data_IF_766392972315
#
_entry.id   IF_766392972315
#
_cell.length_a   1.000
_cell.length_b   1.000
_cell.length_c   1.000
_cell.angle_alpha   90.00
_cell.angle_beta   90.00
_cell.angle_gamma   90.00
#
_symmetry.space_group_name_H-M   'P 1'
#
loop_
_entity.id
_entity.type
_entity.pdbx_description
1 polymer ?
#
# COMPACT_ATOMS: atom_id res chain seq x y z
N UNK A 1 6.48 41.81 -15.76
CA UNK A 1 6.59 40.39 -16.69
C UNK A 1 7.47 39.76 -15.32
N UNK A 2 8.65 39.90 -14.67
CA UNK A 2 9.29 38.98 -13.87
C UNK A 2 8.82 38.84 -12.73
N UNK A 3 7.87 39.62 -11.93
CA UNK A 3 7.58 39.21 -10.70
C UNK A 3 6.11 38.38 -10.88
N UNK A 4 5.34 38.45 -12.25
CA UNK A 4 4.38 37.30 -12.27
C UNK A 4 4.89 36.15 -12.65
N UNK A 5 6.19 35.76 -13.74
CA UNK A 5 6.58 35.03 -13.74
C UNK A 5 7.02 34.51 -12.51
N UNK A 6 8.05 35.01 -11.34
CA UNK A 6 8.15 34.46 -10.05
C UNK A 6 7.21 33.90 -9.52
N UNK A 7 5.76 34.47 -8.84
CA UNK A 7 4.44 34.00 -8.50
C UNK A 7 4.08 32.70 -9.24
N UNK A 8 4.24 32.51 -10.30
CA UNK A 8 3.66 31.72 -11.23
C UNK A 8 4.58 29.96 -10.98
N UNK A 9 6.16 30.32 -10.81
CA UNK A 9 6.67 29.22 -10.32
C UNK A 9 6.61 28.81 -9.03
N UNK A 10 6.17 30.00 -7.58
CA UNK A 10 5.96 29.73 -6.37
C UNK A 10 4.58 29.15 -6.44
N UNK A 11 3.79 29.23 -7.02
CA UNK A 11 2.51 28.82 -7.18
C UNK A 11 2.33 27.17 -7.52
N UNK A 12 2.59 27.10 -8.54
CA UNK A 12 3.36 25.53 -9.27
C UNK A 12 4.17 24.44 -8.28
N UNK A 13 5.05 25.00 -7.15
CA UNK A 13 5.45 24.48 -6.33
C UNK A 13 4.96 23.93 -5.56
N UNK A 14 3.65 24.04 -5.27
CA UNK A 14 2.78 23.19 -4.14
C UNK A 14 1.56 22.78 -4.77
N UNK A 15 1.67 22.49 -6.03
CA UNK A 15 0.88 21.49 -7.20
C UNK A 15 1.51 19.71 -6.99
N UNK A 16 2.15 19.45 -6.35
CA UNK A 16 2.55 18.36 -6.16
C UNK A 16 2.28 17.62 -5.32
N UNK A 17 0.67 17.60 -5.40
CA UNK A 17 -0.32 16.72 -4.80
C UNK A 17 -0.08 14.99 -5.38
N UNK A 18 0.92 14.33 -4.45
CA UNK A 18 0.81 13.00 -4.77
C UNK A 18 -0.75 12.68 -5.00
N UNK A 19 -0.91 12.56 -6.41
CA UNK A 19 -2.09 12.24 -7.31
C UNK A 19 -1.75 10.80 -7.07
N UNK A 20 -2.81 10.06 -6.18
CA UNK A 20 -2.65 8.88 -4.95
C UNK A 20 -2.16 7.72 -5.27
N UNK A 21 -1.22 6.88 -6.15
CA UNK A 21 -0.49 6.53 -6.54
C UNK A 21 -0.99 5.13 -5.83
N UNK A 22 -2.35 4.94 -5.81
CA UNK A 22 -2.93 3.58 -5.14
C UNK A 22 -2.83 2.23 -6.30
N UNK A 23 -2.38 1.07 -5.20
CA UNK A 23 -2.22 -0.27 -5.85
C UNK A 23 -4.12 -0.85 -5.09
N UNK A 24 -4.27 -1.40 -5.92
CA UNK A 24 -5.81 -1.99 -4.80
C UNK A 24 -5.81 -3.52 -5.79
N UNK A 25 -6.56 -4.36 -4.92
CA UNK A 25 -6.47 -5.77 -5.43
C UNK A 25 -7.67 -6.54 -5.04
N UNK A 26 -8.45 -7.24 -5.31
CA UNK A 26 -9.70 -7.89 -4.55
C UNK A 26 -9.13 -9.62 -5.27
N UNK A 27 -8.76 -10.03 -4.04
CA UNK A 27 -7.73 -11.26 -4.50
C UNK A 27 -8.02 -12.52 -2.84
N UNK A 28 -7.32 -13.48 -3.31
CA UNK A 28 -7.13 -14.32 -1.91
C UNK A 28 -6.04 -13.92 -1.25
N UNK A 29 -5.70 -14.54 0.13
CA UNK A 29 -4.70 -14.18 0.79
C UNK A 29 -3.62 -15.61 0.41
N UNK A 30 -2.37 -15.49 -0.20
CA UNK A 30 -1.42 -16.39 -0.24
C UNK A 30 -0.55 -16.58 0.99
N UNK A 31 0.25 -15.28 1.47
CA UNK A 31 0.95 -15.66 2.22
C UNK A 31 0.87 -14.69 3.51
N UNK A 32 0.98 -14.92 4.95
CA UNK A 32 1.06 -13.36 5.52
C UNK A 32 2.22 -13.73 6.51
N UNK A 33 3.21 -12.76 5.90
CA UNK A 33 4.09 -12.67 7.03
C UNK A 33 4.60 -11.57 8.04
N UNK A 34 5.25 -12.38 9.34
CA UNK A 34 5.42 -10.98 10.18
C UNK A 34 6.82 -11.17 10.14
N UNK A 35 7.66 -10.34 10.51
CA UNK A 35 9.07 -9.82 10.72
C UNK A 35 8.81 -9.83 12.45
N UNK A 36 10.16 -9.38 12.51
CA UNK A 36 10.67 -9.64 14.14
C UNK A 36 10.93 -8.06 14.46
N UNK A 37 10.53 -7.19 13.91
CA UNK A 37 10.72 -6.33 14.05
C UNK A 37 9.26 -5.16 13.93
N UNK A 38 7.90 -6.07 14.03
CA UNK A 38 6.88 -5.87 13.34
C UNK A 38 6.47 -5.34 12.24
N UNK A 39 7.58 -5.41 11.21
CA UNK A 39 6.74 -5.42 10.11
C UNK A 39 5.81 -6.62 9.42
N UNK A 40 4.92 -6.78 8.41
CA UNK A 40 4.31 -7.57 7.95
C UNK A 40 3.84 -7.15 6.57
N UNK A 41 3.60 -8.28 6.10
CA UNK A 41 3.67 -8.71 4.26
C UNK A 41 2.43 -9.29 4.42
N UNK A 42 1.45 -9.15 3.32
CA UNK A 42 0.63 -9.73 2.86
C UNK A 42 0.67 -10.30 1.64
N UNK A 43 0.70 -10.71 1.39
CA UNK A 43 1.16 -11.65 -0.75
C UNK A 43 -0.75 -12.30 -1.02
N UNK A 44 -0.70 -11.86 -2.20
CA UNK A 44 -1.81 -12.11 -2.72
C UNK A 44 -2.15 -12.98 -3.94
N UNK A 45 -3.14 -14.31 -4.17
CA UNK A 45 -2.90 -15.15 -5.43
C UNK A 45 -2.23 -14.33 -6.63
N UNK A 46 -3.63 -13.00 -7.21
CA UNK A 46 -3.63 -11.85 -8.06
C UNK A 46 -2.54 -10.71 -8.18
N UNK A 47 -2.28 -10.02 -8.80
CA UNK A 47 -1.52 -9.02 -9.27
C UNK A 47 -2.24 -8.30 -8.70
N UNK A 48 -1.37 -6.89 -7.94
CA UNK A 48 -1.92 -5.89 -7.78
C UNK A 48 -2.27 -4.57 -8.70
N UNK A 49 -3.11 -4.17 -8.89
CA UNK A 49 -3.72 -3.85 -10.49
C UNK A 49 -3.59 -1.85 -9.88
N UNK A 50 -3.87 -1.42 -10.57
CA UNK A 50 -3.49 0.31 -10.26
C UNK A 50 -2.49 1.02 -10.89
N UNK A 51 -2.25 1.98 -10.15
CA UNK A 51 -0.85 3.05 -10.38
C UNK A 51 -0.29 2.82 -8.83
N UNK A 52 0.54 1.93 -8.64
CA UNK A 52 1.44 1.43 -7.56
C UNK A 52 2.49 2.73 -7.77
N UNK A 53 3.31 2.96 -6.14
CA UNK A 53 3.62 4.31 -5.79
C UNK A 53 5.31 3.78 -6.79
N UNK A 54 6.23 4.50 -7.39
CA UNK A 54 7.50 4.51 -7.85
C UNK A 54 8.13 3.82 -7.36
N UNK A 55 8.24 3.80 -5.88
CA UNK A 55 9.05 2.82 -4.75
C UNK A 55 8.35 1.19 -5.06
N UNK A 56 7.45 1.07 -5.34
CA UNK A 56 6.73 -0.47 -5.51
C UNK A 56 7.86 -0.60 -6.71
N UNK A 57 8.57 -2.02 -6.48
CA UNK A 57 9.51 -2.95 -7.11
C UNK A 57 8.76 -4.61 -7.47
N UNK A 58 8.86 -4.44 -9.17
CA UNK A 58 7.42 -5.28 -9.74
C UNK A 58 7.94 -6.84 -8.96
N UNK A 59 9.01 -7.21 -7.81
CA UNK A 59 9.28 -8.62 -7.72
C UNK A 59 8.09 -8.58 -6.17
N UNK A 60 7.72 -7.26 -6.18
CA UNK A 60 6.35 -7.06 -4.91
C UNK A 60 4.86 -7.27 -5.56
N UNK A 61 4.84 -7.17 -6.21
CA UNK A 61 3.78 -6.87 -7.54
C UNK A 61 2.46 -7.66 -7.19
N UNK A 62 2.44 -8.65 -6.45
CA UNK A 62 1.59 -9.25 -5.59
C UNK A 62 1.37 -9.10 -4.41
N UNK A 63 2.14 -7.80 -3.63
CA UNK A 63 1.88 -8.03 -2.12
C UNK A 63 1.89 -6.37 -1.95
N UNK A 64 1.28 -6.09 -0.44
CA UNK A 64 1.39 -4.66 0.10
C UNK A 64 1.73 -4.80 1.75
N UNK A 65 2.18 -3.87 2.06
CA UNK A 65 2.70 -4.00 3.96
C UNK A 65 2.32 -3.38 4.69
N UNK A 66 2.35 -3.77 5.93
CA UNK A 66 1.55 -2.80 6.94
C UNK A 66 2.57 -3.00 8.27
N UNK A 67 2.30 -2.34 9.15
CA UNK A 67 3.00 -1.87 10.42
C UNK A 67 2.27 -2.87 11.40
N UNK A 68 2.35 -4.05 12.53
CA UNK A 68 1.63 -4.61 12.78
C UNK A 68 1.47 -4.42 14.32
N UNK A 69 2.72 -3.40 14.75
CA UNK A 69 2.87 -2.61 15.89
C UNK A 69 1.56 -1.66 16.31
N UNK A 70 1.05 -1.07 14.93
CA UNK A 70 -0.21 0.01 14.98
C UNK A 70 -1.57 -1.06 15.42
N UNK A 71 -2.34 -0.19 15.74
CA UNK A 71 -3.79 -0.71 15.97
C UNK A 71 -4.64 -1.20 14.82
N UNK A 72 -3.87 -0.36 13.81
CA UNK A 72 -4.65 -0.25 12.16
C UNK A 72 -4.15 -2.03 11.70
N UNK A 73 -2.41 -2.01 11.29
CA UNK A 73 -1.78 -3.74 11.12
C UNK A 73 -2.57 -4.16 11.74
N UNK A 74 -2.48 -4.46 13.15
CA UNK A 74 -2.98 -5.22 13.76
C UNK A 74 -4.41 -6.18 13.38
N UNK A 75 -5.33 -4.99 13.01
CA UNK A 75 -6.52 -5.28 12.51
C UNK A 75 -6.43 -5.96 11.30
N UNK A 76 -5.46 -5.02 10.49
CA UNK A 76 -5.28 -5.84 9.03
C UNK A 76 -4.51 -7.01 8.87
N UNK A 77 -3.67 -7.33 9.79
CA UNK A 77 -2.87 -8.78 10.53
C UNK A 77 -4.07 -9.49 10.61
N UNK A 78 -4.90 -9.40 11.59
CA UNK A 78 -6.32 -10.29 11.87
C UNK A 78 -6.82 -10.40 10.95
N UNK A 79 -7.41 -9.66 9.96
CA UNK A 79 -8.15 -9.96 8.75
C UNK A 79 -7.26 -10.72 7.57
N UNK A 80 -6.33 -10.27 6.97
CA UNK A 80 -5.29 -11.02 6.31
C UNK A 80 -4.99 -13.06 6.68
N UNK A 81 -4.95 -13.30 7.94
CA UNK A 81 -5.22 -14.18 8.61
C UNK A 81 -6.26 -14.63 8.44
N UNK A 82 -7.47 -14.67 8.81
CA UNK A 82 -8.96 -15.63 8.71
C UNK A 82 -9.02 -15.20 7.54
N UNK A 83 -8.87 -14.64 6.45
CA UNK A 83 -8.91 -14.16 5.07
C UNK A 83 -8.10 -15.64 4.57
N UNK A 84 -7.28 -15.72 5.06
CA UNK A 84 -6.19 -17.31 4.32
C UNK A 84 -6.79 -18.55 5.43
N UNK A 85 -7.01 -18.48 6.34
CA UNK A 85 -7.16 -19.42 6.80
C UNK A 85 -9.01 -19.96 6.46
N UNK A 86 -9.89 -19.32 6.18
CA UNK A 86 -11.24 -19.64 5.80
C UNK A 86 -11.20 -19.05 4.14
N UNK A 87 -10.24 -18.96 3.36
CA UNK A 87 -9.97 -18.63 1.76
C UNK A 87 -10.79 -17.64 1.69
N UNK A 88 -11.23 -17.12 2.20
CA UNK A 88 -11.81 -15.87 1.73
C UNK A 88 -11.32 -14.88 0.67
N UNK A 89 -11.86 -13.82 0.09
CA UNK A 89 -11.59 -12.84 -0.58
C UNK A 89 -11.68 -11.94 0.48
N UNK A 90 -10.57 -10.97 0.09
CA UNK A 90 -10.16 -9.74 0.80
C UNK A 90 -10.01 -8.35 -0.42
N UNK A 91 -10.65 -7.33 -0.26
CA UNK A 91 -10.34 -6.40 -0.50
C UNK A 91 -9.08 -5.56 -0.06
N UNK A 92 -7.40 -5.19 -0.83
CA UNK A 92 -6.77 -4.03 -0.47
C UNK A 92 -6.80 -2.58 -1.07
N UNK A 93 -6.08 -1.83 -0.42
CA UNK A 93 -5.80 -0.55 -1.43
C UNK A 93 -4.61 -0.33 -0.54
N UNK A 94 -3.52 0.53 -1.21
CA UNK A 94 -2.49 1.06 -0.95
C UNK A 94 -2.93 2.33 -0.70
N UNK A 95 -1.16 2.91 -0.15
CA UNK A 95 -1.34 4.07 0.00
C UNK A 95 -0.53 5.57 -0.21
N UNK A 96 0.13 4.71 -1.53
CA UNK A 96 0.89 4.93 -2.44
C UNK A 96 2.40 5.75 -2.49
N UNK A 97 2.74 4.71 -0.29
CA UNK A 97 4.22 4.99 -0.34
C UNK A 97 4.63 3.69 0.33
N UNK A 98 6.07 3.69 0.28
CA UNK A 98 6.72 2.53 0.75
C UNK A 98 7.54 2.36 2.20
N UNK A 99 6.98 2.84 3.20
CA UNK A 99 7.49 3.35 4.06
C UNK A 99 7.86 1.74 5.36
N UNK A 100 7.18 1.03 5.00
CA UNK A 100 7.37 -0.08 5.99
C UNK A 100 8.45 -1.55 5.19
N UNK A 101 8.83 -1.39 4.31
CA UNK A 101 9.51 -1.82 3.52
C UNK A 101 10.49 -0.87 2.52
N UNK A 102 10.54 0.24 2.45
CA UNK A 102 11.19 0.70 1.11
C UNK A 102 10.83 0.27 -0.36
N UNK A 103 10.24 -1.00 -0.33
CA UNK A 103 10.38 -1.26 -1.85
C UNK A 103 8.41 -2.16 -2.24
N UNK A 104 7.88 -2.13 -1.00
CA UNK A 104 6.01 -2.43 -1.15
C UNK A 104 5.57 -1.55 -0.48
N UNK A 105 4.72 -1.78 -1.45
CA UNK A 105 3.39 -0.51 -1.05
C UNK A 105 2.97 -0.67 0.40
N UNK A 106 2.45 0.64 1.27
CA UNK A 106 1.86 0.16 2.12
C UNK A 106 0.52 0.25 1.85
N UNK A 107 0.11 -0.93 3.22
CA UNK A 107 -2.00 -0.73 3.10
C UNK A 107 -2.54 0.49 3.46
N UNK A 108 -3.15 1.17 2.97
CA UNK A 108 -4.09 1.99 3.19
C UNK A 108 -5.07 1.42 4.36
N UNK A 109 -5.58 -0.07 3.90
CA UNK A 109 -6.92 -0.62 4.21
C UNK A 109 -7.00 -2.14 3.56
N UNK A 110 -7.56 -3.15 4.78
CA UNK A 110 -7.70 -4.42 4.44
C UNK A 110 -8.40 -4.31 4.96
N UNK A 111 -9.42 -5.61 4.01
CA UNK A 111 -10.77 -5.96 4.56
C UNK A 111 -11.36 -7.25 3.76
N UNK A 112 -12.15 -7.80 4.75
CA UNK A 112 -12.69 -9.01 3.95
C UNK A 112 -14.11 -8.70 3.22
N UNK A 113 -14.30 -9.61 2.02
CA UNK A 113 -15.88 -9.20 0.79
C UNK A 113 -16.03 -10.58 0.54
#
# INVERSE_FOLDING_TARGET
MKPILLSLVFALSFISSQAHAEGAIISKVLEVRIDSDGKGLVTFVDVVVGTPPACAIAGYNHSMSFDAATAGGKAMYAMALLAKSGGATVYGQGKGTCVTYGVVEDANILFLK
#
